data_IF_505985963670
#
_entry.id   IF_505985963670
#
_cell.length_a   1.000
_cell.length_b   1.000
_cell.length_c   1.000
_cell.angle_alpha   90.00
_cell.angle_beta   90.00
_cell.angle_gamma   90.00
#
_symmetry.space_group_name_H-M   'P 1'
#
loop_
_entity.id
_entity.type
_entity.pdbx_description
1 polymer ?
#
# COMPACT_ATOMS: atom_id res chain seq x y z
N UNK A 1 -26.13 -49.07 9.24
CA UNK A 1 -25.94 -47.67 8.54
C UNK A 1 -24.34 -47.31 8.84
N UNK A 2 -23.67 -47.02 7.73
CA UNK A 2 -22.42 -46.22 7.76
C UNK A 2 -22.66 -44.85 7.67
N UNK A 3 -22.05 -44.11 8.75
CA UNK A 3 -22.86 -42.53 8.59
C UNK A 3 -22.08 -42.03 7.96
N UNK A 4 -22.62 -41.25 6.95
CA UNK A 4 -21.70 -40.28 6.10
C UNK A 4 -20.69 -39.46 6.64
N UNK A 5 -19.64 -39.75 5.70
CA UNK A 5 -18.33 -39.07 7.10
C UNK A 5 -18.52 -37.65 6.10
N UNK A 6 -19.34 -36.30 6.30
CA UNK A 6 -18.79 -34.52 5.98
C UNK A 6 -17.45 -34.30 6.62
N UNK A 7 -16.61 -34.64 5.30
CA UNK A 7 -15.21 -34.28 5.56
C UNK A 7 -15.34 -32.63 5.11
N UNK A 8 -14.80 -31.21 6.29
CA UNK A 8 -14.65 -30.10 6.25
C UNK A 8 -14.10 -29.85 4.86
N UNK A 9 -14.35 -29.37 3.60
CA UNK A 9 -13.64 -28.93 2.83
C UNK A 9 -13.12 -27.29 3.42
N UNK A 10 -11.75 -27.33 3.80
CA UNK A 10 -11.43 -26.03 3.87
C UNK A 10 -10.76 -25.74 2.43
N UNK A 11 -11.61 -24.75 1.90
CA UNK A 11 -11.47 -24.17 0.75
C UNK A 11 -9.66 -23.98 0.66
N UNK A 12 -9.07 -24.57 -0.39
CA UNK A 12 -7.98 -24.37 -0.69
C UNK A 12 -7.36 -23.07 -0.66
N UNK A 13 -7.15 -22.04 -0.22
CA UNK A 13 -7.10 -20.63 -0.25
C UNK A 13 -6.11 -20.79 -1.75
N UNK A 14 -6.21 -20.24 -2.87
CA UNK A 14 -5.61 -19.55 -3.64
C UNK A 14 -5.37 -18.69 -3.40
N UNK A 15 -3.71 -18.88 -2.67
CA UNK A 15 -2.92 -17.52 -2.88
C UNK A 15 -2.28 -17.30 -4.41
N UNK A 16 -3.35 -16.79 -4.67
CA UNK A 16 -3.04 -15.69 -6.38
C UNK A 16 -1.52 -15.22 -5.48
N UNK A 17 -0.16 -15.29 -6.01
CA UNK A 17 0.78 -14.20 -5.78
C UNK A 17 0.56 -13.05 -6.35
N UNK A 18 -0.13 -12.15 -4.97
CA UNK A 18 -0.60 -10.88 -5.42
C UNK A 18 0.91 -10.24 -5.64
N UNK A 19 0.45 -9.17 -6.52
CA UNK A 19 1.37 -8.68 -7.32
C UNK A 19 0.99 -7.39 -7.22
N UNK A 20 2.05 -6.37 -7.33
CA UNK A 20 1.98 -4.81 -7.37
C UNK A 20 0.22 -4.75 -7.86
N UNK A 21 -0.49 -3.94 -6.68
CA UNK A 21 -2.12 -4.18 -6.90
C UNK A 21 -2.11 -2.48 -7.22
N UNK A 22 -2.34 -1.97 -8.59
CA UNK A 22 -2.93 -0.34 -8.61
C UNK A 22 -3.76 0.26 -7.72
N UNK A 23 -3.93 0.87 -7.16
CA UNK A 23 -5.09 1.58 -6.44
C UNK A 23 -5.47 2.96 -6.92
N UNK A 24 -6.84 3.58 -5.69
CA UNK A 24 -7.04 4.83 -6.14
C UNK A 24 -6.62 5.37 -4.37
N UNK A 25 -6.51 6.54 -4.18
CA UNK A 25 -5.87 6.71 -2.79
C UNK A 25 -7.59 6.48 -1.76
N UNK A 26 -8.47 6.55 -2.33
CA UNK A 26 -9.68 6.46 -1.94
C UNK A 26 -9.66 4.80 -1.14
N UNK A 27 -9.05 3.90 -2.64
CA UNK A 27 -9.21 2.67 -1.79
C UNK A 27 -8.54 2.24 -1.31
N UNK A 28 -7.05 2.54 -0.66
CA UNK A 28 -5.71 2.57 -0.36
C UNK A 28 -6.65 2.90 1.18
N UNK A 29 -7.09 4.76 1.62
CA UNK A 29 -7.54 4.80 2.30
C UNK A 29 -8.57 4.07 3.48
N UNK A 30 -9.52 3.27 2.31
CA UNK A 30 -10.76 2.64 2.68
C UNK A 30 -10.43 1.10 3.32
N UNK A 31 -9.06 0.70 3.11
CA UNK A 31 -8.17 -0.74 3.44
C UNK A 31 -8.65 -1.17 4.23
N UNK A 32 -9.24 -2.03 4.90
CA UNK A 32 -9.52 -3.12 5.71
C UNK A 32 -8.31 -3.77 6.31
N UNK A 33 -7.51 -3.52 7.73
CA UNK A 33 -6.72 -4.52 8.10
C UNK A 33 -7.08 -5.84 7.97
N UNK A 34 -6.25 -6.60 7.47
CA UNK A 34 -6.67 -8.14 7.61
C UNK A 34 -5.83 -8.77 9.31
N UNK A 35 -7.08 -9.56 10.28
CA UNK A 35 -6.75 -9.78 10.94
C UNK A 35 -5.27 -10.43 11.78
N UNK A 36 -4.80 -10.80 10.76
CA UNK A 36 -3.51 -11.21 10.85
C UNK A 36 -2.32 -9.40 11.21
N UNK A 37 -2.87 -9.24 10.80
CA UNK A 37 -2.28 -7.64 11.28
C UNK A 37 -0.80 -7.52 9.88
N UNK A 38 -0.99 -8.30 9.20
CA UNK A 38 0.52 -8.41 8.34
C UNK A 38 -0.33 -7.19 6.94
N UNK A 39 -1.17 -7.51 6.76
CA UNK A 39 -1.75 -6.92 5.28
C UNK A 39 -3.06 -6.13 5.67
N UNK A 40 -3.86 -5.72 4.38
CA UNK A 40 -5.16 -5.02 4.30
C UNK A 40 -6.00 -6.33 3.33
N UNK A 41 -7.34 -5.89 3.59
CA UNK A 41 -8.35 -6.24 2.22
C UNK A 41 -8.44 -5.01 1.67
N UNK A 42 -8.42 -5.14 0.05
CA UNK A 42 -9.20 -4.19 -0.82
C UNK A 42 -9.97 -4.71 -1.88
N UNK A 43 -10.99 -4.32 -1.80
CA UNK A 43 -12.22 -5.06 -2.75
C UNK A 43 -12.37 -6.37 -2.51
N UNK A 44 -11.83 -7.12 -1.47
CA UNK A 44 -12.05 -8.77 -1.51
C UNK A 44 -10.72 -8.74 -1.78
N UNK A 45 -9.75 -8.13 -2.29
CA UNK A 45 -8.43 -8.96 -2.15
C UNK A 45 -7.64 -8.30 -1.28
N UNK A 46 -6.59 -9.91 -0.48
CA UNK A 46 -5.64 -8.78 0.35
C UNK A 46 -4.29 -9.27 -0.24
N UNK A 47 -3.53 -7.84 0.50
CA UNK A 47 -2.28 -7.25 0.35
C UNK A 47 -1.93 -6.16 0.85
N UNK A 48 -0.60 -5.70 0.79
CA UNK A 48 0.04 -4.91 1.37
C UNK A 48 1.23 -4.15 0.18
N UNK A 49 1.25 -4.84 -0.37
CA UNK A 49 2.11 -3.98 -2.27
C UNK A 49 1.24 -3.31 -2.62
N UNK A 50 1.03 -2.05 -2.93
CA UNK A 50 0.21 -1.38 -3.77
C UNK A 50 1.01 -0.45 -4.96
N UNK A 51 0.91 0.29 -6.02
CA UNK A 51 1.23 1.16 -7.25
C UNK A 51 -0.14 2.38 -6.73
N UNK A 52 0.16 3.35 -6.28
CA UNK A 52 -0.50 4.76 -6.63
C UNK A 52 0.13 5.94 -7.55
N UNK A 53 -0.82 6.73 -8.29
CA UNK A 53 -0.57 8.04 -9.13
C UNK A 53 -1.19 9.13 -8.58
N UNK A 54 -0.91 10.05 -8.11
CA UNK A 54 -0.71 11.42 -7.72
C UNK A 54 -0.02 12.28 -7.97
N UNK A 55 -0.24 13.96 -7.71
CA UNK A 55 0.69 14.55 -7.26
C UNK A 55 1.31 14.79 -5.90
N UNK A 56 2.17 15.27 -5.67
CA UNK A 56 3.45 15.18 -4.52
C UNK A 56 3.23 16.82 -3.90
N UNK A 57 2.89 16.68 -2.94
CA UNK A 57 2.32 17.98 -2.08
C UNK A 57 3.20 17.65 -1.01
N UNK A 58 4.05 19.03 -0.52
CA UNK A 58 4.51 19.20 1.23
C UNK A 58 5.48 18.15 1.39
N UNK A 59 6.62 18.24 0.29
CA UNK A 59 7.83 17.59 0.13
C UNK A 59 8.67 17.73 1.24
N UNK A 60 8.98 16.67 2.18
CA UNK A 60 10.41 17.08 3.44
C UNK A 60 11.17 15.92 3.30
N UNK A 61 12.53 16.75 3.56
CA UNK A 61 13.31 16.27 3.55
C UNK A 61 14.30 16.23 4.67
N UNK A 62 14.87 14.74 5.10
CA UNK A 62 15.22 14.35 6.27
C UNK A 62 16.41 13.45 5.84
N UNK A 63 17.77 13.22 7.24
CA UNK A 63 18.80 12.48 6.81
C UNK A 63 18.43 10.84 6.53
N UNK A 64 17.05 10.41 7.02
CA UNK A 64 17.31 9.08 6.56
C UNK A 64 15.99 8.45 5.82
N UNK A 65 15.35 9.84 5.72
CA UNK A 65 14.10 10.01 4.51
C UNK A 65 13.51 10.80 4.08
N UNK A 66 12.40 10.81 3.15
CA UNK A 66 12.12 11.78 2.30
C UNK A 66 10.32 11.62 2.74
N UNK A 67 9.85 12.60 3.34
CA UNK A 67 8.12 12.10 2.95
C UNK A 67 7.35 13.12 2.79
N UNK A 68 6.04 13.34 1.97
CA UNK A 68 5.54 14.13 1.46
C UNK A 68 3.85 13.50 1.17
N UNK A 69 2.77 14.46 0.64
CA UNK A 69 1.34 13.75 0.53
C UNK A 69 1.47 13.31 -1.32
N UNK A 70 0.46 12.44 -1.40
CA UNK A 70 0.14 12.09 -2.37
C UNK A 70 -1.22 12.45 -3.06
N UNK A 71 -1.40 13.16 -3.82
CA UNK A 71 -3.01 13.42 -3.76
C UNK A 71 -3.32 12.85 -5.51
N UNK A 72 -4.46 12.43 -5.46
CA UNK A 72 -5.07 11.94 -6.81
C UNK A 72 -6.69 12.46 -6.87
N UNK A 73 -7.55 12.70 -7.81
CA UNK A 73 -8.75 13.22 -7.78
C UNK A 73 -10.00 12.34 -6.70
N UNK A 74 -9.25 11.33 -5.51
CA UNK A 74 -9.98 10.55 -4.91
C UNK A 74 -9.48 10.77 -3.47
N UNK A 75 -8.93 11.13 -3.28
CA UNK A 75 -7.92 11.68 -2.24
C UNK A 75 -6.67 11.97 -1.92
N UNK A 76 -5.86 11.95 -0.75
CA UNK A 76 -4.54 12.44 -0.45
C UNK A 76 -4.11 11.19 0.76
N UNK A 77 -2.97 11.00 0.58
CA UNK A 77 -2.36 9.54 1.52
C UNK A 77 -1.03 10.39 2.03
N UNK A 78 -0.55 10.12 3.02
CA UNK A 78 0.91 10.26 3.75
C UNK A 78 1.90 9.37 2.84
N UNK A 79 3.26 9.80 2.30
CA UNK A 79 4.15 8.56 1.59
C UNK A 79 5.78 8.89 2.47
N UNK A 80 6.23 7.81 3.06
CA UNK A 80 7.69 8.07 3.46
C UNK A 80 8.22 6.97 2.53
N UNK A 81 9.40 7.63 2.43
CA UNK A 81 10.37 6.56 1.40
C UNK A 81 11.79 7.00 2.21
N UNK A 82 12.37 5.63 2.78
CA UNK A 82 13.84 5.04 3.49
C UNK A 82 14.69 5.62 2.51
N UNK A 83 15.87 6.44 3.09
CA UNK A 83 17.07 6.54 2.11
C UNK A 83 18.05 5.26 2.27
N UNK A 84 18.12 4.18 1.43
CA UNK A 84 18.41 3.40 1.48
C UNK A 84 19.64 2.83 0.18
N UNK A 85 20.96 3.01 0.78
CA UNK A 85 21.99 3.15 -0.86
C UNK A 85 21.78 4.45 -1.58
N UNK A 86 22.89 4.15 -2.53
CA UNK A 86 23.16 5.50 -3.04
C UNK A 86 21.72 5.94 -4.14
N UNK A 87 21.68 5.12 -5.30
CA UNK A 87 20.67 4.94 -6.54
C UNK A 87 18.85 5.17 -5.87
N UNK A 88 18.32 4.77 -4.83
CA UNK A 88 17.12 4.86 -4.26
C UNK A 88 17.50 6.27 -4.00
N UNK A 89 18.24 7.27 -3.42
CA UNK A 89 18.51 8.37 -2.64
C UNK A 89 18.31 9.28 -4.08
N UNK A 90 19.04 9.26 -5.24
CA UNK A 90 18.52 9.79 -6.62
C UNK A 90 17.46 10.32 -7.07
N UNK A 91 16.60 9.38 -7.18
CA UNK A 91 15.14 9.15 -7.87
C UNK A 91 14.27 9.83 -6.60
N UNK A 92 14.26 9.19 -5.58
CA UNK A 92 13.56 9.90 -4.38
C UNK A 92 13.92 11.43 -4.10
N UNK A 93 15.59 11.93 -3.77
CA UNK A 93 15.47 13.06 -3.96
C UNK A 93 14.70 13.94 -4.86
N UNK A 94 14.85 13.46 -6.05
CA UNK A 94 14.62 14.44 -7.53
C UNK A 94 13.19 14.80 -7.43
N UNK A 95 12.08 14.03 -6.58
CA UNK A 95 10.73 14.55 -6.44
C UNK A 95 10.65 15.83 -6.04
N UNK A 96 9.66 16.39 -7.01
CA UNK A 96 9.70 18.08 -6.70
C UNK A 96 7.69 17.95 -6.33
N UNK A 97 7.62 18.94 -5.57
CA UNK A 97 6.05 19.43 -5.37
C UNK A 97 5.45 20.32 -6.96
N UNK A 98 4.11 19.81 -6.81
CA UNK A 98 3.52 20.43 -7.83
C UNK A 98 3.95 19.09 -9.34
N UNK A 99 3.97 17.94 -8.70
CA UNK A 99 4.64 16.66 -9.93
C UNK A 99 4.19 15.34 -9.96
N UNK A 100 3.24 14.98 -10.79
CA UNK A 100 3.16 13.51 -11.03
C UNK A 100 4.20 12.71 -10.74
N UNK A 101 3.81 11.67 -9.72
CA UNK A 101 5.04 10.31 -9.96
C UNK A 101 3.62 9.25 -9.02
N UNK A 102 4.21 7.88 -10.00
CA UNK A 102 4.08 6.41 -9.31
C UNK A 102 4.61 6.38 -8.35
N UNK A 103 4.14 5.80 -6.81
CA UNK A 103 4.90 4.95 -6.28
C UNK A 103 4.59 3.62 -6.58
N UNK A 104 5.65 2.96 -5.83
CA UNK A 104 5.39 1.76 -5.74
C UNK A 104 6.17 1.09 -3.69
N UNK A 105 5.02 1.07 -3.60
CA UNK A 105 5.27 0.89 -1.87
C UNK A 105 3.96 -0.39 -0.88
N UNK A 106 4.58 -0.04 0.50
CA UNK A 106 3.89 -0.92 0.95
C UNK A 106 3.08 -0.13 2.20
N UNK A 107 1.77 -0.31 1.91
CA UNK A 107 0.76 0.13 2.97
C UNK A 107 0.76 -0.07 4.35
N UNK A 108 0.77 1.02 5.60
CA UNK A 108 0.85 0.60 6.20
C UNK A 108 -0.11 1.94 7.04
N UNK A 109 -0.58 0.59 8.33
CA UNK A 109 -1.80 1.60 9.43
C UNK A 109 -1.49 2.11 10.54
N UNK A 110 -1.90 3.49 10.51
CA UNK A 110 -0.96 3.77 11.83
C UNK A 110 -3.04 4.41 12.49
N UNK A 111 -3.35 3.67 13.65
CA UNK A 111 -4.21 4.38 14.39
C UNK A 111 -5.07 5.55 13.87
N UNK A 112 -5.95 4.81 12.75
CA UNK A 112 -7.23 5.79 12.07
C UNK A 112 -6.71 6.44 10.48
N UNK A 113 -5.46 6.51 10.14
CA UNK A 113 -4.91 6.76 9.06
C UNK A 113 -3.87 5.42 8.53
N UNK A 114 -3.47 5.79 7.43
CA UNK A 114 -2.68 5.11 6.53
C UNK A 114 -2.02 5.75 5.50
N UNK A 115 -0.59 5.51 5.38
CA UNK A 115 0.14 5.68 4.82
C UNK A 115 1.31 4.74 4.13
#
# INVERSE_FOLDING_TARGET
MQGLKVENIQSKRIVRPVGLLPLTVKQANQALQHPSGNTFIVDGVDTNIVTLVGMVTGKEENTIDVSFSLDDPTGRIDVKCWLKGAHACEEILSIQDGKYVRIHGRLKGIRGNKS
#
